data_IF_848859160593
#
_entry.id   IF_848859160593
#
_cell.length_a   1.000
_cell.length_b   1.000
_cell.length_c   1.000
_cell.angle_alpha   90.00
_cell.angle_beta   90.00
_cell.angle_gamma   90.00
#
_symmetry.space_group_name_H-M   'P 1'
#
loop_
_entity.id
_entity.type
_entity.pdbx_description
1 polymer ?
#
# COMPACT_ATOMS: atom_id res chain seq x y z
N UNK A 1 30.47 46.79 1.29
CA UNK A 1 29.60 46.40 0.20
C UNK A 1 30.72 45.19 -0.55
N UNK A 2 30.58 44.38 0.19
CA UNK A 2 31.30 42.98 -0.84
C UNK A 2 30.65 42.18 -0.68
N UNK A 3 29.97 41.41 -1.95
CA UNK A 3 30.00 40.00 -2.10
C UNK A 3 30.79 38.73 -1.78
N UNK A 4 30.42 37.50 -0.84
CA UNK A 4 31.31 36.91 -0.62
C UNK A 4 31.28 36.23 -2.51
N UNK A 5 32.39 35.19 -2.55
CA UNK A 5 32.21 34.75 -3.84
C UNK A 5 31.67 33.89 -3.90
N UNK A 6 30.82 33.11 -4.91
CA UNK A 6 30.55 31.77 -4.89
C UNK A 6 31.42 30.86 -5.46
N UNK A 7 32.19 30.42 -4.54
CA UNK A 7 32.81 29.17 -4.95
C UNK A 7 32.19 28.34 -5.19
N UNK A 8 32.72 27.45 -6.26
CA UNK A 8 32.24 26.69 -7.37
C UNK A 8 32.37 25.16 -6.49
N UNK A 9 30.70 24.76 -6.33
CA UNK A 9 30.74 22.93 -6.16
C UNK A 9 30.81 22.41 -7.12
N UNK A 10 31.70 21.95 -7.35
CA UNK A 10 32.40 21.06 -8.57
C UNK A 10 30.83 20.08 -9.27
N UNK A 11 30.27 20.43 -10.26
CA UNK A 11 29.35 19.35 -10.89
C UNK A 11 29.44 18.28 -10.97
N UNK A 12 28.61 17.34 -9.83
CA UNK A 12 28.19 16.60 -9.81
C UNK A 12 26.88 16.95 -10.84
N UNK A 13 26.58 16.40 -11.66
CA UNK A 13 25.61 16.28 -12.62
C UNK A 13 24.65 16.28 -12.24
N UNK A 14 23.75 17.15 -11.16
CA UNK A 14 22.11 16.44 -10.71
C UNK A 14 21.62 16.66 -11.44
N UNK A 15 20.98 15.11 -11.95
CA UNK A 15 20.37 14.71 -13.04
C UNK A 15 18.76 15.41 -13.03
N UNK A 16 18.07 16.12 -14.09
CA UNK A 16 16.50 16.47 -13.97
C UNK A 16 15.87 15.67 -13.18
N UNK A 17 16.16 14.47 -13.68
CA UNK A 17 15.04 13.39 -13.37
C UNK A 17 15.26 12.82 -11.49
N UNK A 18 16.52 12.87 -11.23
CA UNK A 18 16.58 13.13 -9.47
C UNK A 18 15.85 14.48 -9.04
N UNK A 19 16.33 15.29 -9.28
CA UNK A 19 15.48 16.72 -9.06
C UNK A 19 14.14 16.41 -9.08
N UNK A 20 13.42 16.05 -9.94
CA UNK A 20 11.70 16.04 -10.35
C UNK A 20 11.44 14.76 -9.74
N UNK A 21 12.32 14.05 -9.56
CA UNK A 21 11.39 12.95 -8.27
C UNK A 21 11.63 13.43 -6.99
N UNK A 22 12.64 14.00 -6.11
CA UNK A 22 12.42 15.25 -5.49
C UNK A 22 11.29 16.12 -5.29
N UNK A 23 10.93 17.02 -6.31
CA UNK A 23 10.22 18.04 -6.58
C UNK A 23 8.86 17.14 -6.15
N UNK A 24 8.60 16.09 -6.90
CA UNK A 24 7.31 15.29 -7.15
C UNK A 24 7.23 14.88 -4.95
N UNK A 25 7.79 14.27 -5.07
CA UNK A 25 7.78 13.62 -3.31
C UNK A 25 7.22 14.75 -2.43
N UNK A 26 8.13 16.16 -2.50
CA UNK A 26 7.76 16.93 -1.89
C UNK A 26 6.57 17.63 -1.83
N UNK A 27 6.00 17.32 -3.55
CA UNK A 27 4.47 17.74 -3.77
C UNK A 27 3.92 17.05 -3.19
N UNK A 28 3.88 15.76 -2.88
CA UNK A 28 2.90 14.64 -2.40
C UNK A 28 2.54 14.95 -1.01
N UNK A 29 3.68 14.88 -0.29
CA UNK A 29 4.06 15.19 1.43
C UNK A 29 3.15 16.46 1.69
N UNK A 30 3.48 17.49 1.27
CA UNK A 30 2.48 18.59 1.02
C UNK A 30 1.21 18.56 0.62
N UNK A 31 0.26 17.66 0.13
CA UNK A 31 -0.72 17.70 -0.87
C UNK A 31 -0.99 18.29 -2.02
N UNK A 32 0.25 19.31 -2.80
CA UNK A 32 0.27 19.65 -3.93
C UNK A 32 0.23 19.05 -4.92
N UNK A 33 -1.26 18.40 -5.11
CA UNK A 33 -1.72 17.07 -6.29
C UNK A 33 -1.43 17.51 -7.42
N UNK A 34 -1.90 18.93 -8.08
CA UNK A 34 -1.71 19.34 -9.31
C UNK A 34 -0.24 19.17 -9.69
N UNK A 35 0.58 19.62 -8.73
CA UNK A 35 2.18 19.88 -9.28
C UNK A 35 2.81 18.61 -9.14
N UNK A 36 2.11 17.56 -8.00
CA UNK A 36 2.68 16.47 -8.12
C UNK A 36 2.64 15.48 -9.43
N UNK A 37 1.30 16.10 -10.41
CA UNK A 37 0.82 15.45 -11.69
C UNK A 37 1.64 16.45 -12.56
N UNK A 38 2.00 17.76 -12.57
CA UNK A 38 2.75 18.10 -13.38
C UNK A 38 4.20 17.28 -13.44
N UNK A 39 4.64 17.30 -12.60
CA UNK A 39 6.23 16.48 -12.77
C UNK A 39 5.97 15.33 -12.61
N UNK A 40 4.98 14.60 -12.58
CA UNK A 40 4.93 13.15 -12.75
C UNK A 40 4.84 13.19 -14.46
N UNK A 41 3.79 13.80 -15.22
CA UNK A 41 3.69 14.14 -16.80
C UNK A 41 5.46 14.27 -17.18
N UNK A 42 6.03 15.45 -16.79
CA UNK A 42 7.37 16.09 -17.26
C UNK A 42 8.84 14.70 -16.50
N UNK A 43 8.23 13.77 -15.93
CA UNK A 43 9.00 12.38 -15.23
C UNK A 43 9.02 11.38 -16.63
N UNK A 44 7.56 10.73 -16.99
CA UNK A 44 7.60 10.45 -17.99
C UNK A 44 7.54 10.73 -19.38
N UNK A 45 7.46 12.21 -19.53
CA UNK A 45 8.15 12.41 -21.04
C UNK A 45 9.63 12.35 -21.09
N UNK A 46 10.46 12.45 -20.25
CA UNK A 46 11.84 12.53 -20.09
C UNK A 46 12.86 11.24 -20.35
N UNK A 47 11.50 9.89 -19.66
CA UNK A 47 11.68 8.93 -19.50
C UNK A 47 10.59 7.81 -19.02
N UNK A 48 10.12 7.16 -20.20
CA UNK A 48 8.47 6.75 -20.06
C UNK A 48 9.26 4.98 -19.62
N UNK A 49 8.67 4.55 -18.21
CA UNK A 49 9.14 3.31 -17.70
C UNK A 49 8.43 2.86 -16.57
N UNK A 50 7.46 1.66 -16.20
CA UNK A 50 6.59 1.34 -15.30
C UNK A 50 6.99 2.23 -13.96
N UNK A 51 8.30 2.78 -13.45
CA UNK A 51 8.50 3.41 -12.13
C UNK A 51 7.42 4.78 -12.30
N UNK A 52 8.36 5.54 -13.48
CA UNK A 52 7.30 6.80 -13.74
C UNK A 52 5.86 7.19 -14.34
N UNK A 53 5.64 5.75 -14.93
CA UNK A 53 4.40 5.62 -15.13
C UNK A 53 3.32 5.27 -14.12
N UNK A 54 3.74 4.00 -12.57
CA UNK A 54 3.38 4.29 -11.77
C UNK A 54 3.09 5.39 -10.83
N UNK A 55 4.41 6.55 -10.53
CA UNK A 55 4.31 7.78 -10.09
C UNK A 55 3.57 8.55 -10.84
N UNK A 56 2.90 8.73 -12.12
CA UNK A 56 2.29 9.64 -12.81
C UNK A 56 0.30 8.66 -12.25
N UNK A 57 0.50 7.69 -12.08
CA UNK A 57 -0.63 7.24 -11.95
C UNK A 57 -1.03 7.64 -10.26
N UNK A 58 -0.04 7.40 -9.61
CA UNK A 58 -0.19 7.98 -8.30
C UNK A 58 -0.84 9.48 -7.81
N UNK A 59 -0.32 10.18 -8.74
CA UNK A 59 -0.87 11.85 -8.64
C UNK A 59 -1.65 11.93 -9.15
N UNK A 60 -2.46 11.09 -10.49
CA UNK A 60 -3.81 11.65 -10.73
C UNK A 60 -4.94 10.63 -9.41
N UNK A 61 -4.60 9.87 -9.14
CA UNK A 61 -5.37 9.09 -8.04
C UNK A 61 -5.66 9.85 -6.65
N UNK A 62 -4.10 10.58 -6.24
CA UNK A 62 -4.36 11.66 -5.69
C UNK A 62 -5.38 12.94 -5.51
N UNK A 63 -5.19 13.29 -6.86
CA UNK A 63 -6.04 14.66 -7.82
C UNK A 63 -7.38 14.10 -7.76
N UNK A 64 -8.01 12.75 -7.50
CA UNK A 64 -9.25 12.34 -7.82
C UNK A 64 -10.00 12.04 -9.33
N UNK A 65 -8.75 11.81 -10.60
CA UNK A 65 -9.08 11.63 -11.42
C UNK A 65 -8.48 10.43 -11.86
N UNK A 66 -9.23 9.07 -11.31
CA UNK A 66 -9.64 8.02 -11.59
C UNK A 66 -9.34 6.92 -12.86
N UNK A 67 -10.28 7.40 -13.69
CA UNK A 67 -10.19 7.17 -15.12
C UNK A 67 -9.03 7.61 -15.64
N UNK A 68 -8.12 8.92 -15.96
CA UNK A 68 -6.70 8.78 -16.18
C UNK A 68 -6.11 7.92 -15.65
N UNK A 69 -5.63 7.76 -14.22
CA UNK A 69 -5.07 7.09 -13.06
C UNK A 69 -5.08 5.63 -13.90
N UNK A 70 -6.45 4.61 -13.99
CA UNK A 70 -6.28 3.62 -14.80
C UNK A 70 -6.19 3.45 -15.75
N UNK A 71 -6.36 4.66 -16.72
CA UNK A 71 -6.14 4.49 -18.27
C UNK A 71 -4.16 3.66 -18.40
N UNK A 72 -3.58 4.99 -17.66
CA UNK A 72 -2.37 5.02 -17.63
C UNK A 72 -1.66 4.09 -16.86
N UNK A 73 -2.40 3.30 -15.82
CA UNK A 73 -1.92 2.47 -15.14
C UNK A 73 -1.85 0.97 -15.74
N UNK A 74 -2.70 0.79 -17.20
CA UNK A 74 -2.77 -0.27 -17.57
C UNK A 74 -1.73 -1.21 -18.19
N UNK A 75 -1.18 -2.11 -18.15
CA UNK A 75 -0.03 -2.97 -18.70
C UNK A 75 1.03 -2.95 -17.91
N UNK A 76 1.23 -1.88 -16.34
CA UNK A 76 2.31 -2.22 -15.86
C UNK A 76 2.53 -3.26 -14.99
N UNK A 77 3.85 -3.56 -15.11
CA UNK A 77 4.41 -5.10 -14.41
C UNK A 77 4.98 -5.11 -12.99
N UNK A 78 4.66 -3.31 -12.37
CA UNK A 78 5.24 -3.62 -11.24
C UNK A 78 3.99 -3.73 -9.94
N UNK A 79 3.87 -4.72 -8.92
CA UNK A 79 2.70 -4.72 -7.81
C UNK A 79 2.51 -3.67 -7.55
N UNK A 80 3.27 -2.84 -7.28
CA UNK A 80 2.45 -1.45 -6.52
C UNK A 80 1.60 -0.85 -7.35
N UNK A 81 2.31 -0.74 -8.49
CA UNK A 81 0.87 -0.20 -10.08
C UNK A 81 -0.33 -0.90 -10.02
N UNK A 82 -0.22 -2.00 -10.32
CA UNK A 82 -1.22 -3.14 -10.01
C UNK A 82 -2.12 -3.03 -9.28
N UNK A 83 -1.66 -2.73 -7.37
CA UNK A 83 -2.57 -2.56 -6.65
C UNK A 83 -2.56 -1.36 -6.71
N UNK A 84 -2.64 0.13 -7.15
CA UNK A 84 -3.12 1.36 -6.83
C UNK A 84 -4.24 1.12 -8.41
N UNK A 85 -3.85 0.35 -9.16
CA UNK A 85 -5.26 0.24 -10.41
C UNK A 85 -5.83 -0.60 -10.37
N UNK A 86 -5.76 -1.34 -9.14
CA UNK A 86 -7.13 -2.28 -8.45
C UNK A 86 -8.02 -1.38 -7.81
N UNK A 87 -7.10 -0.35 -6.70
CA UNK A 87 -8.18 0.94 -6.24
C UNK A 87 -8.70 1.93 -6.85
N UNK A 88 -8.29 1.88 -7.78
CA UNK A 88 -8.87 2.96 -8.62
C UNK A 88 -9.84 2.03 -9.43
N UNK A 89 -10.41 1.25 -9.96
CA UNK A 89 -11.11 0.13 -10.32
C UNK A 89 -11.96 -0.26 -9.29
N UNK A 90 -11.87 0.15 -8.29
CA UNK A 90 -12.81 -0.35 -6.35
C UNK A 90 -13.63 0.94 -6.89
N UNK A 91 -13.04 2.09 -6.89
CA UNK A 91 -13.43 3.66 -6.56
C UNK A 91 -14.30 3.77 -7.52
N UNK A 92 -14.07 3.10 -9.01
CA UNK A 92 -15.15 3.26 -10.45
C UNK A 92 -16.16 2.25 -10.33
N UNK A 93 -15.94 1.94 -8.87
CA UNK A 93 -16.59 0.33 -8.88
C UNK A 93 -17.19 -1.00 -10.18
N UNK A 94 -15.91 -0.76 -10.90
CA UNK A 94 -15.51 -2.09 -11.74
C UNK A 94 -14.68 -3.52 -11.35
N UNK A 95 -15.26 -3.92 -10.52
CA UNK A 95 -15.22 -5.04 -9.65
C UNK A 95 -14.57 -6.18 -10.46
N UNK A 96 -14.80 -6.35 -11.61
CA UNK A 96 -14.40 -7.50 -12.73
C UNK A 96 -12.86 -6.96 -12.96
N UNK A 97 -12.62 -5.92 -13.21
CA UNK A 97 -10.85 -5.30 -13.64
C UNK A 97 -10.15 -4.99 -11.91
N UNK A 98 -10.80 -5.19 -10.72
CA UNK A 98 -9.99 -4.70 -9.67
C UNK A 98 -9.52 -6.06 -9.02
N UNK A 99 -10.39 -7.43 -9.70
CA UNK A 99 -10.09 -8.89 -9.54
C UNK A 99 -8.86 -8.88 -10.55
N UNK A 100 -8.78 -8.36 -11.50
CA UNK A 100 -8.17 -8.90 -12.75
C UNK A 100 -6.42 -8.08 -12.36
N UNK A 101 -6.92 -7.23 -12.03
CA UNK A 101 -5.23 -6.20 -11.33
C UNK A 101 -4.87 -6.92 -9.68
N UNK A 102 -5.37 -7.59 -9.47
CA UNK A 102 -5.23 -8.34 -8.22
C UNK A 102 -4.16 -9.46 -8.52
N UNK A 103 -5.31 -10.63 -9.29
CA UNK A 103 -5.00 -11.76 -9.30
C UNK A 103 -4.06 -11.78 -11.18
N UNK A 104 -2.65 -11.97 -10.67
CA UNK A 104 -1.79 -12.52 -11.90
C UNK A 104 -1.72 -13.00 -12.79
N UNK A 105 -2.73 -13.86 -12.63
CA UNK A 105 -3.38 -15.18 -13.37
C UNK A 105 -4.91 -15.18 -13.86
N UNK A 106 -5.51 -15.04 -14.85
CA UNK A 106 -6.30 -14.72 -15.61
C UNK A 106 -7.20 -16.12 -15.27
N UNK A 107 -7.27 -16.90 -14.25
CA UNK A 107 -7.94 -18.44 -14.30
C UNK A 107 -8.02 -18.75 -12.59
N UNK A 108 -8.44 -18.19 -12.25
CA UNK A 108 -9.05 -18.47 -10.62
C UNK A 108 -7.50 -18.59 -10.12
N UNK A 109 -7.06 -17.46 -9.25
CA UNK A 109 -5.61 -17.02 -8.98
C UNK A 109 -5.79 -17.47 -7.14
N UNK A 110 -4.54 -17.88 -7.30
CA UNK A 110 -4.74 -18.58 -6.03
C UNK A 110 -4.28 -17.28 -4.70
N UNK A 111 -5.09 -17.28 -3.90
CA UNK A 111 -5.01 -16.23 -3.02
C UNK A 111 -3.94 -15.92 -2.24
N UNK A 112 -2.68 -16.85 -2.37
CA UNK A 112 -1.32 -16.90 -1.99
C UNK A 112 -0.07 -15.45 -3.08
N UNK A 113 -0.49 -15.65 -4.15
CA UNK A 113 -0.31 -14.64 -5.33
C UNK A 113 -0.79 -13.77 -5.67
N UNK A 114 -1.39 -13.02 -4.52
CA UNK A 114 -1.95 -11.29 -4.27
C UNK A 114 -0.97 -10.48 -4.65
N UNK A 115 -1.10 -9.54 -4.94
CA UNK A 115 -0.59 -8.20 -5.23
C UNK A 115 -0.36 -7.59 -4.02
N UNK A 116 0.59 -7.62 -3.75
CA UNK A 116 1.10 -6.33 -2.67
C UNK A 116 0.68 -7.25 -1.16
N UNK A 117 0.10 -8.06 -1.23
CA UNK A 117 0.68 -9.59 -0.16
C UNK A 117 -1.00 -8.99 0.96
N UNK A 118 -0.88 -8.77 2.35
CA UNK A 118 -2.03 -8.32 2.91
C UNK A 118 -2.60 -7.60 2.74
N UNK A 119 -2.54 -6.14 2.36
CA UNK A 119 -3.19 -4.97 1.46
C UNK A 119 -3.81 -5.34 0.18
N UNK A 120 -3.39 -6.06 -0.40
CA UNK A 120 -4.34 -6.72 -1.64
C UNK A 120 -5.22 -8.12 -1.37
N UNK A 121 -5.18 -8.83 -0.83
CA UNK A 121 -6.01 -9.89 0.05
C UNK A 121 -7.38 -9.03 0.96
N UNK A 122 -6.92 -7.57 1.62
CA UNK A 122 -7.97 -6.77 1.96
C UNK A 122 -8.57 -6.48 1.07
N UNK A 123 -8.17 -5.98 0.16
CA UNK A 123 -8.84 -5.46 -1.29
C UNK A 123 -9.67 -6.00 -1.90
N UNK A 124 -9.10 -7.38 -1.99
CA UNK A 124 -9.79 -8.42 -2.70
C UNK A 124 -10.80 -9.01 -2.16
N UNK A 125 -10.77 -9.14 -1.01
CA UNK A 125 -12.35 -9.01 -0.03
C UNK A 125 -12.73 -8.44 -0.08
N UNK A 126 -12.84 -7.08 0.16
CA UNK A 126 -13.46 -5.88 -0.12
C UNK A 126 -14.63 -6.15 -1.73
N UNK A 127 -13.75 -6.30 -2.38
CA UNK A 127 -14.29 -6.37 -4.19
C UNK A 127 -15.19 -7.78 -4.29
N UNK A 128 -14.49 -8.98 -3.68
CA UNK A 128 -15.42 -10.07 -3.53
C UNK A 128 -16.82 -10.06 -2.85
N UNK A 129 -17.18 -8.83 -1.40
CA UNK A 129 -18.12 -8.47 -0.61
C UNK A 129 -18.87 -8.07 -1.55
N UNK A 130 -18.43 -6.91 -2.04
CA UNK A 130 -19.12 -5.74 -3.40
C UNK A 130 -20.03 -7.03 -4.50
N UNK A 131 -19.06 -7.66 -4.87
CA UNK A 131 -19.85 -8.74 -6.13
C UNK A 131 -20.46 -9.83 -5.62
N UNK A 132 -20.98 -9.94 -3.80
CA UNK A 132 -21.65 -10.38 -2.99
C UNK A 132 -21.44 -12.00 -3.31
N UNK A 133 -20.11 -12.49 -3.37
CA UNK A 133 -19.43 -13.77 -3.35
C UNK A 133 -18.72 -13.48 -1.79
N UNK A 134 -19.63 -13.75 -1.01
CA UNK A 134 -19.19 -13.13 1.07
C UNK A 134 -18.58 -14.65 1.49
N UNK A 135 -18.22 -16.03 0.65
CA UNK A 135 -17.62 -16.91 1.12
C UNK A 135 -16.02 -16.70 0.98
N UNK A 136 -15.84 -16.01 -0.19
CA UNK A 136 -14.60 -15.75 -0.74
C UNK A 136 -14.07 -14.57 -0.06
N UNK A 137 -14.87 -13.49 0.37
CA UNK A 137 -14.29 -12.69 1.08
C UNK A 137 -13.80 -12.85 2.59
N UNK A 138 -14.65 -14.28 3.02
CA UNK A 138 -14.11 -14.35 4.09
C UNK A 138 -13.11 -14.72 4.27
N UNK A 139 -12.81 -16.03 3.57
CA UNK A 139 -11.60 -16.75 2.52
C UNK A 139 -10.30 -15.70 2.60
N UNK A 140 -10.81 -14.17 2.15
CA UNK A 140 -9.60 -13.67 1.96
C UNK A 140 -9.92 -12.62 3.00
N UNK A 141 -10.32 -12.09 3.70
CA UNK A 141 -9.86 -11.89 5.39
C UNK A 141 -9.01 -12.21 5.68
N UNK A 142 -9.77 -13.59 6.57
CA UNK A 142 -8.96 -14.91 7.39
C UNK A 142 -7.73 -14.39 7.06
N UNK A 143 -7.07 -15.00 5.04
CA UNK A 143 -5.88 -14.61 4.97
C UNK A 143 -5.00 -13.68 5.08
N UNK A 144 -5.80 -12.68 4.84
CA UNK A 144 -5.25 -11.33 5.29
C UNK A 144 -4.31 -11.53 6.84
N UNK A 145 -5.74 -11.86 7.51
CA UNK A 145 -5.01 -11.74 8.73
C UNK A 145 -3.79 -13.02 9.66
N UNK A 146 -3.78 -13.65 8.60
CA UNK A 146 -2.70 -14.41 8.86
C UNK A 146 -1.55 -14.11 8.71
N UNK A 147 -1.21 -13.34 7.49
CA UNK A 147 -0.16 -12.19 6.51
C UNK A 147 0.07 -11.14 8.14
N UNK A 148 -1.01 -10.53 7.82
CA UNK A 148 -0.95 -9.29 9.54
C UNK A 148 -1.85 -9.01 10.39
N UNK A 149 -1.58 -9.40 11.40
CA UNK A 149 -2.44 -9.47 12.49
C UNK A 149 -3.04 -8.42 12.80
N UNK A 150 -1.92 -7.09 12.51
CA UNK A 150 -2.37 -5.51 12.78
C UNK A 150 -3.75 -4.75 11.71
N UNK A 151 -4.18 -5.86 10.90
CA UNK A 151 -4.83 -5.66 10.22
C UNK A 151 -6.52 -5.36 10.48
N UNK A 152 -6.71 -4.23 11.50
CA UNK A 152 -7.52 -4.22 12.28
C UNK A 152 -9.58 -4.11 11.26
N UNK A 153 -9.42 -3.44 10.37
CA UNK A 153 -10.13 -3.56 9.22
C UNK A 153 -10.84 -4.94 8.35
N UNK A 154 -9.63 -5.19 8.32
CA UNK A 154 -10.38 -6.98 7.95
C UNK A 154 -9.88 -7.78 8.90
N UNK A 155 -10.14 -7.70 10.16
CA UNK A 155 -10.76 -8.37 11.09
C UNK A 155 -12.02 -8.04 11.40
N UNK A 156 -12.33 -6.60 11.75
CA UNK A 156 -13.70 -6.23 11.78
C UNK A 156 -14.32 -6.57 10.70
N UNK A 157 -14.07 -6.47 9.22
CA UNK A 157 -15.36 -6.89 8.26
C UNK A 157 -14.91 -8.58 8.32
N UNK A 158 -14.41 -9.35 8.75
CA UNK A 158 -14.19 -10.63 8.72
C UNK A 158 -14.84 -11.23 9.82
N UNK A 159 -14.88 -10.58 10.63
CA UNK A 159 -15.95 -10.90 12.22
C UNK A 159 -17.50 -10.54 11.97
N UNK A 160 -17.95 -9.63 11.04
CA UNK A 160 -19.11 -8.92 10.91
C UNK A 160 -20.06 -9.56 10.02
N UNK A 161 -19.00 -10.60 9.08
CA UNK A 161 -19.16 -11.83 7.94
C UNK A 161 -19.22 -12.79 8.05
N UNK A 162 -18.83 -13.39 9.73
CA UNK A 162 -18.75 -14.25 10.27
C UNK A 162 -20.00 -14.44 11.00
N UNK A 163 -20.18 -13.34 11.98
CA UNK A 163 -21.36 -13.19 13.12
C UNK A 163 -22.66 -12.62 12.36
N UNK A 164 -22.14 -11.97 11.31
CA UNK A 164 -23.80 -11.21 10.80
C UNK A 164 -24.68 -12.37 9.77
N UNK A 165 -24.08 -13.45 10.26
CA UNK A 165 -24.99 -14.41 9.21
C UNK A 165 -26.17 -15.06 10.76
N UNK A 166 -26.94 -15.31 9.65
CA UNK A 166 -28.77 -15.13 10.27
C UNK A 166 -28.53 -16.81 10.68
N UNK A 167 -28.01 -17.49 11.56
CA UNK A 167 -28.98 -18.52 12.17
C UNK A 167 -27.57 -19.26 13.26
N UNK A 168 -27.72 -20.15 13.91
CA UNK A 168 -28.16 -20.12 15.04
C UNK A 168 -27.55 -20.66 16.58
N UNK A 169 -26.47 -21.07 16.17
CA UNK A 169 -25.47 -21.65 17.06
C UNK A 169 -23.96 -20.46 17.42
N UNK A 170 -24.36 -19.28 18.37
CA UNK A 170 -23.10 -18.46 18.77
C UNK A 170 -21.98 -19.46 20.08
N UNK A 171 -21.37 -20.31 19.31
CA UNK A 171 -20.22 -20.90 20.56
C UNK A 171 -18.84 -21.20 19.76
N UNK A 172 -18.16 -20.19 19.02
CA UNK A 172 -16.51 -20.55 18.61
C UNK A 172 -15.80 -19.06 18.11
N UNK A 173 -16.23 -17.85 18.38
CA UNK A 173 -15.45 -16.64 17.75
C UNK A 173 -14.37 -16.19 19.30
N UNK A 174 -14.73 -16.30 20.49
CA UNK A 174 -13.91 -15.92 21.40
C UNK A 174 -12.79 -17.35 21.16
N UNK A 175 -12.39 -18.10 20.59
CA UNK A 175 -10.90 -18.66 20.40
C UNK A 175 -9.95 -18.37 19.20
N UNK A 176 -10.89 -17.55 18.35
CA UNK A 176 -10.22 -16.93 16.90
C UNK A 176 -9.57 -15.64 17.24
N UNK A 177 -10.21 -14.81 18.15
CA UNK A 177 -9.67 -13.68 18.27
C UNK A 177 -8.42 -13.61 19.21
N UNK A 178 -8.57 -14.38 20.58
CA UNK A 178 -7.78 -14.67 20.99
C UNK A 178 -5.94 -15.74 20.71
N UNK A 179 -6.41 -16.06 19.05
CA UNK A 179 -5.41 -16.66 18.80
C UNK A 179 -4.64 -16.26 17.45
N UNK A 180 -5.36 -14.39 17.44
CA UNK A 180 -4.75 -13.55 16.17
C UNK A 180 -4.36 -13.03 16.98
N UNK A 181 -4.64 -12.49 17.97
CA UNK A 181 -4.29 -10.83 18.33
C UNK A 181 -4.12 -11.28 19.88
N UNK A 182 -2.50 -12.13 19.70
CA UNK A 182 -1.55 -12.19 20.86
C UNK A 182 -0.22 -11.72 20.61
N UNK A 183 0.41 -11.48 21.66
CA UNK A 183 1.92 -10.84 21.59
C UNK A 183 2.67 -11.51 20.61
N UNK A 184 3.17 -12.83 20.84
CA UNK A 184 3.54 -13.32 20.26
C UNK A 184 3.72 -13.55 18.61
N UNK A 185 2.02 -13.70 18.16
CA UNK A 185 1.67 -13.08 16.63
C UNK A 185 2.36 -12.31 15.82
N UNK A 186 1.98 -10.64 17.03
CA UNK A 186 1.97 -9.63 16.51
C UNK A 186 4.25 -9.47 16.18
N UNK A 187 4.28 -9.80 17.28
CA UNK A 187 6.14 -9.92 16.99
C UNK A 187 6.64 -10.76 15.72
N UNK A 188 6.01 -11.83 16.01
CA UNK A 188 6.52 -12.65 15.06
C UNK A 188 6.13 -11.84 13.57
N UNK A 189 4.77 -11.15 13.07
CA UNK A 189 4.63 -10.33 12.15
C UNK A 189 5.16 -9.23 11.90
N UNK A 190 5.91 -8.57 12.93
CA UNK A 190 6.59 -7.08 13.13
C UNK A 190 8.46 -7.51 12.08
N UNK A 191 8.34 -8.80 13.29
CA UNK A 191 9.92 -9.08 12.55
C UNK A 191 9.62 -9.68 10.89
N UNK A 192 8.62 -10.32 10.62
CA UNK A 192 8.72 -10.29 8.83
C UNK A 192 8.57 -9.40 7.77
N UNK A 193 7.59 -8.23 8.51
CA UNK A 193 7.87 -6.93 7.93
C UNK A 193 9.10 -5.94 7.95
N UNK A 194 9.81 -5.94 9.28
CA UNK A 194 10.91 -5.65 9.25
C UNK A 194 11.73 -6.46 8.18
N UNK A 195 11.64 -7.62 8.13
CA UNK A 195 12.49 -8.36 6.95
C UNK A 195 12.34 -8.20 5.73
N UNK A 196 11.46 -7.43 5.44
CA UNK A 196 10.75 -7.07 3.86
C UNK A 196 11.59 -5.68 3.47
N UNK A 197 12.90 -5.01 4.13
CA UNK A 197 13.45 -3.86 3.16
C UNK A 197 14.58 -4.03 3.56
N UNK A 198 14.88 -4.49 2.20
CA UNK A 198 16.09 -3.90 1.39
C UNK A 198 17.18 -4.81 1.03
N UNK A 199 17.49 -5.23 -0.24
CA UNK A 199 18.90 -5.54 -0.49
C UNK A 199 19.81 -4.35 -0.29
N UNK A 200 20.90 -5.67 0.46
CA UNK A 200 22.25 -4.41 0.53
C UNK A 200 22.10 -3.55 -0.61
N UNK A 201 22.76 -2.51 -0.34
CA UNK A 201 23.86 -1.41 -0.91
C UNK A 201 24.03 -0.50 0.45
N UNK A 202 25.01 -0.79 1.17
CA UNK A 202 25.83 0.30 2.18
C UNK A 202 26.14 1.43 1.69
N UNK A 203 25.74 2.57 2.13
CA UNK A 203 27.04 3.41 3.21
C UNK A 203 26.02 4.23 4.36
N UNK A 204 26.80 4.26 5.28
CA UNK A 204 26.86 5.25 6.43
C UNK A 204 25.67 6.44 6.72
N UNK A 205 24.96 6.76 6.85
CA UNK A 205 25.15 7.65 8.14
C UNK A 205 24.33 7.70 9.19
N UNK A 206 25.33 7.90 10.31
CA UNK A 206 24.47 7.59 11.91
C UNK A 206 23.87 8.83 12.18
N UNK A 207 22.95 7.98 13.13
CA UNK A 207 22.02 9.12 14.32
C UNK A 207 20.80 9.64 13.62
N UNK A 208 19.73 8.71 14.06
CA UNK A 208 18.09 9.72 14.69
C UNK A 208 17.66 8.62 15.33
N UNK A 209 18.17 8.19 16.05
CA UNK A 209 17.10 6.93 17.43
C UNK A 209 17.75 7.18 18.86
N UNK A 210 16.76 8.44 19.27
CA UNK A 210 15.72 8.16 20.40
C UNK A 210 14.97 9.54 20.88
N UNK A 211 13.87 9.03 21.31
CA UNK A 211 12.80 9.76 21.87
C UNK A 211 11.24 9.28 21.21
N UNK A 212 10.79 8.66 21.44
CA UNK A 212 9.05 8.61 21.41
C UNK A 212 8.51 7.19 21.53
N UNK A 213 8.87 7.02 23.17
CA UNK A 213 8.47 5.31 23.67
C UNK A 213 8.73 5.67 25.03
N UNK A 214 8.46 6.32 25.90
CA UNK A 214 7.50 6.20 27.00
C UNK A 214 6.92 7.56 27.57
N UNK A 215 5.41 7.05 28.06
CA UNK A 215 4.18 7.36 28.51
C UNK A 215 3.12 6.69 28.26
N UNK A 216 2.54 5.84 28.10
CA UNK A 216 1.35 4.79 28.07
C UNK A 216 1.37 3.75 29.17
N UNK A 217 2.03 3.19 29.99
CA UNK A 217 1.56 2.75 31.43
C UNK A 217 1.29 2.84 32.47
N UNK A 218 1.28 3.31 33.35
CA UNK A 218 1.75 3.19 34.51
C UNK A 218 0.13 3.39 35.67
N UNK A 219 -0.35 2.29 35.89
CA UNK A 219 -1.46 1.91 37.22
C UNK A 219 -0.37 0.92 37.68
N UNK A 220 -0.40 0.64 39.03
CA UNK A 220 -1.51 0.59 40.34
C UNK A 220 -0.90 1.11 41.48
N UNK A 221 -1.91 1.12 42.17
CA UNK A 221 -3.09 0.39 42.74
C UNK A 221 -4.45 1.30 43.22
#
# INVERSE_FOLDING_TARGET
MERPEVEAVSSSTISFVSQAKLAFEYSLKNLLWKQAAFYAERLVAERPCDETTYLLGLAYFHNQELARAQWHLQGNKLPEARYLLAKCCSQLKRWDLAEEALLPSAGGGNLNEVVNGAAGLFLLGQVQERQGRREQAVECYFRCLQECPFMWEAYERWSWLVLGSPSPSRSSTAGVASSTFSDEKLAQTAAAVGAREAPATGRHVEGFASQCVQTCCARPA
#
